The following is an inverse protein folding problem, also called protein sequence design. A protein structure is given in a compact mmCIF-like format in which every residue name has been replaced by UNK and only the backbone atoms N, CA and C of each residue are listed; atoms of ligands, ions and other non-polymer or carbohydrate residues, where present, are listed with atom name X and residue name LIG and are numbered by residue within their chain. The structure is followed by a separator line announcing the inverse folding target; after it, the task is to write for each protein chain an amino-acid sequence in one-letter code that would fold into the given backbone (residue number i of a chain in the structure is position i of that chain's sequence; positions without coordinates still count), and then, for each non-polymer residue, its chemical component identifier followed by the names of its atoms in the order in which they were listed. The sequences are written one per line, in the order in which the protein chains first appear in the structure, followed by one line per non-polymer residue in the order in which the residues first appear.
data_IF_737361949382
#
_entry.id   IF_737361949382
#
_cell.length_a   1.000
_cell.length_b   1.000
_cell.length_c   1.000
_cell.angle_alpha   90.00
_cell.angle_beta   90.00
_cell.angle_gamma   90.00
#
_symmetry.space_group_name_H-M   'P 1'
#
loop_
_entity.id
_entity.type
_entity.pdbx_description
1 polymer ?
2 polymer ?
3 polymer ?
4 water ?
#
loop_
_entity_poly.entity_id
_entity_poly.type
_entity_poly.pdbx_seq_one_letter_code
_entity_poly.pdbx_strand_id
1 'polydeoxyribonucleotide' '(DT)(DA)(DC)(DC)(DT)(DC)(DG)(DT)(DT)(DG)(DC)(DG)(DT)(DT)(DT)(DG)(DT)(DT)(DT)(DG)(DC)(DA)(DC)(DG)(DA)(DA)(DT)' ?
2 'polydeoxyribonucleotide' '(DT)(DA)(DT)(DT)(DC)(DG)(DT)(DG)(DC)(DA)(DA)(DA)(DC)(DA)(DA)(DA)(DC)(DG)(DC)(DA)(DA)(DC)(DG)(DA)(DG)(DG)(DT)' ?
#
# COMPACT_ATOMS: atom_id res chain seq x y z
N UNK C 1 28.85 -27.23 -17.27
CA UNK C 1 27.42 -27.20 -16.88
C UNK C 1 27.10 -26.09 -15.91
N UNK C 2 25.81 -25.82 -15.75
CA UNK C 2 25.37 -24.78 -14.81
C UNK C 2 23.93 -25.05 -14.41
N UNK C 3 23.47 -24.35 -13.36
CA UNK C 3 22.08 -24.44 -12.94
C UNK C 3 21.55 -23.03 -13.08
N UNK C 4 20.24 -22.91 -13.31
CA UNK C 4 19.63 -21.60 -13.47
C UNK C 4 19.63 -20.81 -12.17
N UNK C 5 19.54 -19.48 -12.28
CA UNK C 5 19.48 -18.66 -11.09
C UNK C 5 18.14 -18.96 -10.44
N UNK C 6 18.11 -18.91 -9.11
CA UNK C 6 16.86 -19.12 -8.39
C UNK C 6 16.83 -18.00 -7.35
N UNK C 7 15.65 -17.72 -6.82
CA UNK C 7 15.53 -16.62 -5.88
C UNK C 7 16.35 -16.71 -4.61
N UNK C 8 16.41 -17.88 -3.98
CA UNK C 8 17.19 -17.93 -2.74
C UNK C 8 18.68 -17.72 -2.98
N UNK C 9 19.20 -18.26 -4.09
CA UNK C 9 20.62 -18.06 -4.39
C UNK C 9 20.86 -16.60 -4.73
N UNK C 10 19.92 -15.97 -5.44
CA UNK C 10 20.07 -14.55 -5.76
C UNK C 10 20.04 -13.70 -4.48
N UNK C 11 19.24 -14.09 -3.50
CA UNK C 11 19.18 -13.33 -2.25
C UNK C 11 20.55 -13.40 -1.58
N UNK C 12 21.15 -14.59 -1.58
CA UNK C 12 22.47 -14.77 -0.99
C UNK C 12 23.50 -13.94 -1.75
N UNK C 13 23.38 -13.90 -3.07
CA UNK C 13 24.32 -13.12 -3.88
C UNK C 13 24.21 -11.61 -3.61
N UNK C 14 22.98 -11.14 -3.47
CA UNK C 14 22.71 -9.74 -3.19
C UNK C 14 23.16 -9.37 -1.77
N UNK C 15 22.88 -10.24 -0.80
CA UNK C 15 23.29 -9.94 0.57
C UNK C 15 24.80 -9.81 0.63
N UNK C 16 25.50 -10.71 -0.07
CA UNK C 16 26.96 -10.66 -0.07
C UNK C 16 27.44 -9.34 -0.66
N UNK C 17 26.85 -8.94 -1.79
CA UNK C 17 27.22 -7.69 -2.45
C UNK C 17 26.94 -6.47 -1.57
N UNK C 18 25.78 -6.47 -0.93
CA UNK C 18 25.43 -5.35 -0.07
C UNK C 18 26.37 -5.26 1.14
N UNK C 19 26.60 -6.38 1.82
CA UNK C 19 27.46 -6.35 2.99
C UNK C 19 28.88 -5.93 2.59
N UNK C 20 29.33 -6.37 1.43
CA UNK C 20 30.68 -5.97 0.99
C UNK C 20 30.75 -4.47 0.67
N UNK C 21 29.68 -3.91 0.11
CA UNK C 21 29.68 -2.49 -0.20
C UNK C 21 29.75 -1.69 1.09
N UNK C 22 29.00 -2.11 2.11
CA UNK C 22 29.05 -1.42 3.39
C UNK C 22 30.47 -1.52 4.01
N UNK C 23 31.07 -2.71 3.93
CA UNK C 23 32.40 -2.90 4.49
C UNK C 23 33.47 -2.09 3.78
N UNK C 24 33.36 -1.97 2.47
CA UNK C 24 34.35 -1.23 1.69
C UNK C 24 34.24 0.25 1.97
N UNK C 25 33.01 0.75 2.15
CA UNK C 25 32.84 2.17 2.44
C UNK C 25 33.23 2.38 3.90
N UNK C 26 32.85 1.42 4.75
CA UNK C 26 33.12 1.51 6.18
C UNK C 26 31.78 1.61 6.87
N UNK C 27 31.62 0.96 8.03
CA UNK C 27 30.34 1.02 8.74
C UNK C 27 30.06 2.42 9.27
N UNK C 28 31.03 3.04 9.94
CA UNK C 28 30.82 4.41 10.44
C UNK C 28 30.57 5.35 9.26
N UNK C 29 31.35 5.23 8.19
CA UNK C 29 31.18 6.11 7.03
C UNK C 29 29.79 5.92 6.42
N UNK C 30 29.32 4.67 6.34
CA UNK C 30 28.00 4.41 5.79
C UNK C 30 26.96 5.04 6.72
N UNK C 31 27.15 4.88 8.02
CA UNK C 31 26.22 5.45 8.99
C UNK C 31 26.13 6.96 8.81
N UNK C 32 27.27 7.62 8.71
CA UNK C 32 27.30 9.06 8.54
C UNK C 32 26.53 9.50 7.31
N UNK C 33 26.69 8.76 6.21
CA UNK C 33 26.01 9.11 4.97
C UNK C 33 24.50 8.85 5.05
N UNK C 34 24.10 7.75 5.69
CA UNK C 34 22.69 7.42 5.81
C UNK C 34 21.98 8.27 6.84
N UNK C 35 22.71 8.68 7.86
CA UNK C 35 22.11 9.50 8.89
C UNK C 35 21.61 8.75 10.12
N UNK C 36 22.30 7.69 10.51
CA UNK C 36 21.95 6.94 11.73
C UNK C 36 23.28 6.62 12.41
N UNK C 37 23.23 6.03 13.59
CA UNK C 37 24.48 5.70 14.29
C UNK C 37 25.14 4.48 13.67
N UNK C 38 26.44 4.33 13.86
CA UNK C 38 27.11 3.17 13.30
C UNK C 38 26.54 1.89 13.92
N UNK C 39 26.00 1.98 15.13
CA UNK C 39 25.42 0.82 15.80
C UNK C 39 24.20 0.35 15.02
N UNK C 40 23.53 1.27 14.34
CA UNK C 40 22.36 0.92 13.54
C UNK C 40 22.81 0.21 12.26
N UNK C 41 23.78 0.76 11.55
CA UNK C 41 24.23 0.11 10.33
C UNK C 41 24.71 -1.31 10.71
N UNK C 42 25.43 -1.40 11.82
CA UNK C 42 25.94 -2.68 12.29
C UNK C 42 24.78 -3.67 12.52
N UNK C 43 23.76 -3.23 13.26
CA UNK C 43 22.63 -4.10 13.55
C UNK C 43 21.78 -4.42 12.34
N UNK C 44 21.67 -3.47 11.42
CA UNK C 44 20.86 -3.70 10.21
C UNK C 44 21.43 -4.86 9.40
N UNK C 45 22.75 -5.08 9.45
CA UNK C 45 23.36 -6.19 8.72
C UNK C 45 22.71 -7.51 9.11
N UNK C 46 22.28 -7.60 10.36
CA UNK C 46 21.65 -8.79 10.92
C UNK C 46 20.14 -8.75 10.84
N UNK C 47 19.57 -7.60 11.19
CA UNK C 47 18.13 -7.43 11.27
C UNK C 47 17.38 -7.12 9.99
N UNK C 48 18.04 -6.47 9.03
CA UNK C 48 17.35 -6.06 7.80
C UNK C 48 17.93 -6.47 6.48
N UNK C 49 19.26 -6.57 6.38
CA UNK C 49 19.85 -6.94 5.11
C UNK C 49 19.31 -8.29 4.60
N UNK C 50 19.10 -9.29 5.49
CA UNK C 50 18.57 -10.54 4.95
C UNK C 50 17.19 -10.32 4.28
N UNK C 51 16.34 -9.52 4.93
CA UNK C 51 15.00 -9.26 4.39
C UNK C 51 15.05 -8.42 3.13
N UNK C 52 15.83 -7.35 3.17
CA UNK C 52 16.01 -6.45 2.03
C UNK C 52 16.53 -7.28 0.86
N UNK C 53 17.47 -8.19 1.15
CA UNK C 53 18.05 -9.04 0.10
C UNK C 53 17.06 -9.99 -0.54
N UNK C 54 16.19 -10.61 0.25
CA UNK C 54 15.20 -11.49 -0.38
C UNK C 54 14.20 -10.66 -1.21
N UNK C 55 13.87 -9.45 -0.72
CA UNK C 55 12.94 -8.62 -1.51
C UNK C 55 13.57 -8.23 -2.85
N UNK C 56 14.82 -7.78 -2.83
CA UNK C 56 15.51 -7.39 -4.05
C UNK C 56 15.62 -8.61 -4.99
N UNK C 57 15.92 -9.78 -4.43
CA UNK C 57 16.01 -10.97 -5.28
C UNK C 57 14.67 -11.28 -5.95
N UNK C 58 13.58 -11.27 -5.19
CA UNK C 58 12.28 -11.54 -5.79
C UNK C 58 11.98 -10.54 -6.91
N UNK C 59 12.33 -9.27 -6.69
CA UNK C 59 12.08 -8.25 -7.70
C UNK C 59 12.89 -8.44 -8.98
N UNK C 60 13.95 -9.24 -8.94
CA UNK C 60 14.74 -9.47 -10.14
C UNK C 60 13.96 -10.24 -11.19
N UNK C 61 12.93 -10.97 -10.76
CA UNK C 61 12.12 -11.77 -11.68
C UNK C 61 11.05 -10.96 -12.43
N UNK C 62 10.95 -9.68 -12.09
CA UNK C 62 10.00 -8.81 -12.78
C UNK C 62 8.55 -9.26 -12.77
N UNK C 63 7.81 -8.87 -13.80
CA UNK C 63 6.40 -9.20 -13.91
C UNK C 63 6.10 -10.00 -15.17
N UNK C 64 5.58 -11.21 -15.02
CA UNK C 64 5.27 -12.05 -16.18
C UNK C 64 4.06 -11.47 -16.93
N UNK C 65 3.96 -11.78 -18.22
CA UNK C 65 2.86 -11.25 -19.05
C UNK C 65 1.46 -11.35 -18.43
N UNK C 66 1.08 -12.53 -17.95
CA UNK C 66 -0.24 -12.71 -17.35
C UNK C 66 -0.49 -11.70 -16.25
N UNK C 67 0.49 -11.56 -15.36
CA UNK C 67 0.41 -10.63 -14.25
C UNK C 67 0.35 -9.17 -14.70
N UNK C 68 1.14 -8.83 -15.70
CA UNK C 68 1.16 -7.46 -16.22
C UNK C 68 -0.18 -7.10 -16.86
N UNK C 69 -0.79 -8.05 -17.57
CA UNK C 69 -2.08 -7.79 -18.20
C UNK C 69 -3.13 -7.52 -17.13
N UNK C 70 -3.05 -8.27 -16.03
CA UNK C 70 -3.99 -8.15 -14.93
C UNK C 70 -3.83 -6.79 -14.27
N UNK C 71 -2.59 -6.36 -14.06
CA UNK C 71 -2.33 -5.06 -13.46
C UNK C 71 -2.83 -3.96 -14.39
N UNK C 72 -2.56 -4.10 -15.69
CA UNK C 72 -2.99 -3.09 -16.63
C UNK C 72 -4.51 -2.94 -16.64
N UNK C 73 -5.22 -4.05 -16.54
CA UNK C 73 -6.69 -4.01 -16.54
C UNK C 73 -7.17 -3.29 -15.28
N UNK C 74 -6.55 -3.64 -14.15
CA UNK C 74 -6.92 -3.05 -12.87
C UNK C 74 -6.67 -1.57 -12.83
N UNK C 75 -5.50 -1.15 -13.31
CA UNK C 75 -5.16 0.26 -13.30
C UNK C 75 -6.02 1.01 -14.31
N UNK C 76 -6.28 0.39 -15.45
CA UNK C 76 -7.11 1.05 -16.45
C UNK C 76 -8.53 1.25 -15.88
N UNK C 77 -9.01 0.29 -15.09
CA UNK C 77 -10.34 0.39 -14.49
C UNK C 77 -10.40 1.62 -13.58
N UNK C 78 -9.35 1.82 -12.79
CA UNK C 78 -9.24 2.97 -11.89
C UNK C 78 -9.21 4.28 -12.68
N UNK C 79 -8.60 4.24 -13.86
CA UNK C 79 -8.49 5.43 -14.69
C UNK C 79 -9.61 5.57 -15.72
N UNK C 80 -10.72 4.85 -15.49
CA UNK C 80 -11.87 4.94 -16.39
C UNK C 80 -13.02 5.56 -15.62
N UNK C 81 -13.62 6.56 -16.18
CA UNK C 81 -14.69 7.25 -15.48
C UNK C 81 -16.04 6.51 -15.43
N UNK C 82 -16.87 7.01 -14.54
CA UNK C 82 -18.25 6.55 -14.39
C UNK C 82 -18.46 5.22 -13.71
N UNK D 1 27.81 9.64 -13.22
CA UNK D 1 27.62 10.16 -11.85
C UNK D 1 28.89 10.19 -11.03
N UNK D 2 29.70 11.23 -11.22
CA UNK D 2 30.96 11.37 -10.52
C UNK D 2 30.99 12.53 -9.53
N UNK D 3 30.20 13.56 -9.82
CA UNK D 3 30.14 14.77 -8.99
C UNK D 3 29.66 14.67 -7.55
N UNK D 4 29.27 15.83 -7.03
CA UNK D 4 28.82 16.03 -5.66
C UNK D 4 27.33 15.85 -5.37
N UNK D 5 26.68 14.90 -6.02
CA UNK D 5 25.25 14.72 -5.78
C UNK D 5 24.85 14.42 -4.34
N UNK D 6 23.73 15.00 -3.94
CA UNK D 6 23.17 14.79 -2.62
C UNK D 6 22.49 13.42 -2.70
N UNK D 7 23.00 12.45 -1.95
CA UNK D 7 22.44 11.11 -1.97
C UNK D 7 20.94 11.04 -1.68
N UNK D 8 20.39 12.07 -1.04
CA UNK D 8 18.97 12.07 -0.72
C UNK D 8 18.12 12.11 -1.99
N UNK D 9 18.64 12.76 -3.02
CA UNK D 9 17.90 12.85 -4.26
C UNK D 9 17.86 11.51 -4.99
N UNK D 10 18.96 10.77 -4.97
CA UNK D 10 18.96 9.46 -5.61
C UNK D 10 18.11 8.56 -4.72
N UNK D 11 18.15 8.79 -3.40
CA UNK D 11 17.37 7.98 -2.47
C UNK D 11 15.88 8.13 -2.77
N UNK D 12 15.44 9.35 -3.06
CA UNK D 12 14.03 9.57 -3.38
C UNK D 12 13.63 8.86 -4.67
N UNK D 13 14.52 8.84 -5.65
CA UNK D 13 14.24 8.16 -6.92
C UNK D 13 14.16 6.65 -6.69
N UNK D 14 15.05 6.15 -5.84
CA UNK D 14 15.07 4.72 -5.54
C UNK D 14 13.80 4.33 -4.82
N UNK D 15 13.37 5.18 -3.89
CA UNK D 15 12.14 4.93 -3.14
C UNK D 15 10.95 4.82 -4.11
N UNK D 16 10.86 5.78 -5.04
CA UNK D 16 9.75 5.75 -6.01
C UNK D 16 9.75 4.45 -6.81
N UNK D 17 10.92 4.05 -7.29
CA UNK D 17 11.05 2.84 -8.07
C UNK D 17 10.73 1.59 -7.26
N UNK D 18 11.24 1.51 -6.03
CA UNK D 18 10.97 0.37 -5.19
C UNK D 18 9.48 0.27 -4.86
N UNK D 19 8.86 1.40 -4.53
CA UNK D 19 7.43 1.39 -4.19
C UNK D 19 6.62 0.94 -5.41
N UNK D 20 7.04 1.34 -6.61
CA UNK D 20 6.31 0.92 -7.80
C UNK D 20 6.47 -0.58 -8.04
N UNK D 21 7.69 -1.08 -7.88
CA UNK D 21 7.93 -2.51 -8.10
C UNK D 21 7.20 -3.36 -7.08
N UNK D 22 7.17 -2.88 -5.85
CA UNK D 22 6.51 -3.62 -4.80
C UNK D 22 4.99 -3.61 -5.00
N UNK D 23 4.46 -2.52 -5.55
CA UNK D 23 3.03 -2.43 -5.80
C UNK D 23 2.63 -3.43 -6.87
N UNK D 24 3.50 -3.64 -7.86
CA UNK D 24 3.24 -4.59 -8.94
C UNK D 24 3.41 -6.01 -8.42
N UNK D 25 4.38 -6.21 -7.52
CA UNK D 25 4.62 -7.54 -6.97
C UNK D 25 3.43 -7.95 -6.10
N UNK D 26 2.82 -6.98 -5.42
CA UNK D 26 1.68 -7.29 -4.58
C UNK D 26 2.00 -7.43 -3.10
N UNK D 27 0.99 -7.17 -2.28
CA UNK D 27 1.12 -7.24 -0.81
C UNK D 27 1.53 -8.59 -0.26
N UNK D 28 0.93 -9.66 -0.77
CA UNK D 28 1.24 -11.00 -0.29
C UNK D 28 2.71 -11.37 -0.45
N UNK D 29 3.23 -11.24 -1.66
CA UNK D 29 4.62 -11.58 -1.91
C UNK D 29 5.60 -10.61 -1.26
N UNK D 30 5.19 -9.35 -1.13
CA UNK D 30 6.09 -8.37 -0.51
C UNK D 30 6.21 -8.66 0.99
N UNK D 31 5.07 -8.66 1.69
CA UNK D 31 5.06 -8.92 3.12
C UNK D 31 5.75 -10.25 3.41
N UNK D 32 5.60 -11.21 2.51
CA UNK D 32 6.24 -12.51 2.69
C UNK D 32 7.76 -12.39 2.59
N UNK D 33 8.24 -11.63 1.61
CA UNK D 33 9.68 -11.45 1.43
C UNK D 33 10.34 -10.75 2.61
N UNK D 34 9.63 -9.81 3.24
CA UNK D 34 10.19 -9.08 4.37
C UNK D 34 9.66 -9.49 5.75
N UNK D 35 8.92 -10.58 5.81
CA UNK D 35 8.40 -11.08 7.08
C UNK D 35 7.63 -10.05 7.89
N UNK D 36 6.65 -9.41 7.25
CA UNK D 36 5.82 -8.43 7.90
C UNK D 36 4.36 -8.86 7.74
N UNK D 37 3.53 -8.60 8.74
CA UNK D 37 2.12 -8.97 8.64
C UNK D 37 1.51 -8.09 7.55
N UNK D 38 0.80 -8.72 6.62
CA UNK D 38 0.18 -7.99 5.52
C UNK D 38 -0.76 -6.88 5.98
N UNK D 39 -1.30 -7.00 7.19
CA UNK D 39 -2.20 -5.98 7.69
C UNK D 39 -1.46 -4.72 8.13
N UNK D 40 -0.14 -4.72 8.06
CA UNK D 40 0.63 -3.54 8.42
C UNK D 40 1.77 -3.29 7.44
N UNK D 41 1.56 -3.71 6.20
CA UNK D 41 2.58 -3.55 5.18
C UNK D 41 2.72 -2.09 4.72
N UNK D 42 1.62 -1.33 4.72
CA UNK D 42 1.71 0.07 4.31
C UNK D 42 2.57 0.80 5.32
N UNK D 43 2.38 0.45 6.59
CA UNK D 43 3.11 1.01 7.72
C UNK D 43 4.60 0.66 7.56
N UNK D 44 4.90 -0.60 7.25
CA UNK D 44 6.30 -0.99 7.06
C UNK D 44 6.93 -0.19 5.92
N UNK D 45 6.24 -0.05 4.79
CA UNK D 45 6.79 0.72 3.69
C UNK D 45 7.07 2.14 4.18
N UNK D 46 6.13 2.71 4.92
CA UNK D 46 6.25 4.06 5.48
C UNK D 46 7.54 4.17 6.31
N UNK D 47 7.73 3.20 7.20
CA UNK D 47 8.87 3.18 8.12
C UNK D 47 10.21 2.75 7.55
N UNK D 48 10.21 1.77 6.65
CA UNK D 48 11.48 1.25 6.16
C UNK D 48 11.96 1.48 4.75
N UNK D 49 11.06 1.77 3.82
CA UNK D 49 11.54 1.98 2.45
C UNK D 49 12.44 3.21 2.33
N UNK D 50 12.14 4.30 3.06
CA UNK D 50 13.01 5.48 2.95
C UNK D 50 14.43 5.19 3.44
N UNK D 51 14.55 4.48 4.57
CA UNK D 51 15.86 4.11 5.11
C UNK D 51 16.59 3.19 4.15
N UNK D 52 15.88 2.15 3.70
CA UNK D 52 16.44 1.19 2.78
C UNK D 52 16.89 1.90 1.50
N UNK D 53 16.08 2.85 1.04
CA UNK D 53 16.44 3.57 -0.19
C UNK D 53 17.66 4.43 -0.01
N UNK D 54 17.75 5.10 1.15
CA UNK D 54 18.93 5.94 1.42
C UNK D 54 20.17 5.05 1.47
N UNK D 55 20.03 3.87 2.08
CA UNK D 55 21.16 2.95 2.17
C UNK D 55 21.63 2.56 0.76
N UNK D 56 20.68 2.20 -0.11
CA UNK D 56 21.05 1.80 -1.47
C UNK D 56 21.73 2.94 -2.24
N UNK D 57 21.27 4.16 -2.02
CA UNK D 57 21.84 5.33 -2.67
C UNK D 57 23.29 5.49 -2.21
N UNK D 58 23.50 5.32 -0.93
CA UNK D 58 24.83 5.45 -0.36
C UNK D 58 25.77 4.37 -0.87
N UNK D 59 25.24 3.17 -1.08
CA UNK D 59 26.06 2.05 -1.56
C UNK D 59 26.12 2.04 -3.08
N UNK D 60 25.52 3.07 -3.68
CA UNK D 60 25.47 3.22 -5.13
C UNK D 60 24.94 1.97 -5.82
N UNK D 61 23.86 1.43 -5.24
CA UNK D 61 23.20 0.25 -5.76
C UNK D 61 22.13 0.72 -6.73
N UNK D 62 22.26 0.33 -7.98
CA UNK D 62 21.30 0.77 -8.97
C UNK D 62 19.90 0.21 -8.82
N UNK D 63 18.90 1.03 -9.11
CA UNK D 63 17.50 0.58 -9.04
C UNK D 63 16.74 1.16 -10.23
N UNK D 64 16.40 0.31 -11.19
CA UNK D 64 15.68 0.74 -12.39
C UNK D 64 14.25 0.24 -12.33
N UNK D 65 13.32 1.05 -12.82
CA UNK D 65 11.90 0.73 -12.80
C UNK D 65 11.35 0.55 -14.23
N UNK D 66 11.87 -0.42 -14.97
CA UNK D 66 11.43 -0.61 -16.35
C UNK D 66 10.01 -1.09 -16.59
N UNK D 67 9.46 -1.89 -15.69
CA UNK D 67 8.11 -2.37 -15.91
C UNK D 67 7.03 -1.30 -15.88
N UNK D 68 7.35 -0.11 -15.36
CA UNK D 68 6.37 0.99 -15.31
C UNK D 68 6.00 1.46 -16.72
N UNK D 69 6.99 1.53 -17.61
CA UNK D 69 6.75 1.95 -18.99
C UNK D 69 5.82 0.97 -19.66
N UNK D 70 6.06 -0.30 -19.38
CA UNK D 70 5.28 -1.39 -19.92
C UNK D 70 3.83 -1.27 -19.43
N UNK D 71 3.66 -1.07 -18.13
CA UNK D 71 2.32 -0.94 -17.57
C UNK D 71 1.58 0.28 -18.15
N UNK D 72 2.25 1.43 -18.23
CA UNK D 72 1.60 2.62 -18.77
C UNK D 72 1.15 2.39 -20.21
N UNK D 73 2.02 1.78 -20.98
CA UNK D 73 1.72 1.47 -22.37
C UNK D 73 0.46 0.61 -22.50
N UNK D 74 0.39 -0.47 -21.74
CA UNK D 74 -0.76 -1.36 -21.79
C UNK D 74 -2.02 -0.72 -21.23
N UNK D 75 -1.89 0.15 -20.25
CA UNK D 75 -3.07 0.84 -19.72
C UNK D 75 -3.62 1.76 -20.81
N UNK D 76 -2.74 2.55 -21.40
CA UNK D 76 -3.13 3.48 -22.46
C UNK D 76 -3.90 2.75 -23.58
N UNK D 77 -3.42 1.56 -23.94
CA UNK D 77 -4.07 0.78 -25.00
C UNK D 77 -5.51 0.45 -24.62
N UNK D 78 -5.72 0.06 -23.37
CA UNK D 78 -7.06 -0.26 -22.89
C UNK D 78 -7.97 0.97 -22.93
N UNK D 79 -7.46 2.09 -22.44
CA UNK D 79 -8.24 3.33 -22.42
C UNK D 79 -8.63 3.82 -23.82
N UNK D 80 -7.72 3.69 -24.78
CA UNK D 80 -7.99 4.18 -26.13
C UNK D 80 -8.96 3.33 -26.93
N UNK D 81 -9.35 2.16 -26.41
CA UNK D 81 -10.27 1.35 -27.18
C UNK D 81 -11.73 1.55 -26.85
N UNK D 82 -12.02 2.60 -26.09
CA UNK D 82 -13.38 2.95 -25.72
C UNK D 82 -14.02 3.80 -26.81
N UNK E 5 -22.83 -12.23 -4.55
CA UNK E 5 -21.40 -12.26 -4.97
C UNK E 5 -20.54 -12.86 -3.85
N UNK E 6 -19.22 -12.73 -3.99
CA UNK E 6 -18.31 -13.25 -2.97
C UNK E 6 -17.95 -12.15 -1.99
N UNK E 7 -18.80 -11.98 -0.99
CA UNK E 7 -18.59 -10.97 0.02
C UNK E 7 -17.45 -11.34 0.95
N UNK E 8 -17.23 -12.64 1.16
CA UNK E 8 -16.17 -13.09 2.05
C UNK E 8 -14.81 -12.50 1.70
N UNK E 9 -14.42 -12.60 0.43
CA UNK E 9 -13.12 -12.05 0.08
C UNK E 9 -13.11 -10.53 0.14
N UNK E 10 -14.23 -9.90 -0.23
CA UNK E 10 -14.30 -8.44 -0.17
C UNK E 10 -14.24 -7.98 1.28
N UNK E 11 -14.83 -8.74 2.20
CA UNK E 11 -14.80 -8.38 3.61
C UNK E 11 -13.35 -8.40 4.08
N UNK E 12 -12.62 -9.44 3.67
CA UNK E 12 -11.23 -9.57 4.05
C UNK E 12 -10.37 -8.45 3.45
N UNK E 13 -10.67 -8.05 2.21
CA UNK E 13 -9.95 -6.97 1.55
C UNK E 13 -10.19 -5.66 2.31
N UNK E 14 -11.45 -5.40 2.65
CA UNK E 14 -11.79 -4.18 3.38
C UNK E 14 -11.15 -4.17 4.76
N UNK E 15 -11.16 -5.30 5.45
CA UNK E 15 -10.56 -5.38 6.79
C UNK E 15 -9.06 -5.05 6.71
N UNK E 16 -8.39 -5.65 5.73
CA UNK E 16 -6.95 -5.42 5.58
C UNK E 16 -6.70 -3.94 5.27
N UNK E 17 -7.58 -3.34 4.47
CA UNK E 17 -7.46 -1.94 4.10
C UNK E 17 -7.59 -1.05 5.33
N UNK E 18 -8.61 -1.34 6.15
CA UNK E 18 -8.83 -0.56 7.35
C UNK E 18 -7.64 -0.69 8.31
N UNK E 19 -7.21 -1.91 8.55
CA UNK E 19 -6.09 -2.15 9.47
C UNK E 19 -4.82 -1.52 8.91
N UNK E 20 -4.63 -1.62 7.60
CA UNK E 20 -3.44 -1.01 7.01
C UNK E 20 -3.45 0.51 7.13
N UNK E 21 -4.62 1.12 6.96
CA UNK E 21 -4.75 2.58 7.04
C UNK E 21 -4.53 3.07 8.48
N UNK E 22 -5.07 2.34 9.44
CA UNK E 22 -4.89 2.70 10.83
C UNK E 22 -3.41 2.58 11.18
N UNK E 23 -2.76 1.51 10.76
CA UNK E 23 -1.34 1.34 11.08
C UNK E 23 -0.50 2.39 10.41
N UNK E 24 -0.89 2.78 9.21
CA UNK E 24 -0.14 3.80 8.50
C UNK E 24 -0.21 5.12 9.24
N UNK E 25 -1.40 5.53 9.61
CA UNK E 25 -1.55 6.77 10.34
C UNK E 25 -0.93 6.59 11.73
N UNK E 26 -1.11 5.40 12.29
CA UNK E 26 -0.59 5.08 13.61
C UNK E 26 -1.74 4.80 14.56
N UNK E 27 -1.60 3.78 15.41
CA UNK E 27 -2.67 3.48 16.35
C UNK E 27 -2.94 4.68 17.26
N UNK E 28 -1.91 5.28 17.83
CA UNK E 28 -2.12 6.44 18.71
C UNK E 28 -2.59 7.68 17.93
N UNK E 29 -2.00 7.88 16.76
CA UNK E 29 -2.39 9.05 15.97
C UNK E 29 -3.83 8.94 15.47
N UNK E 30 -4.30 7.75 15.15
CA UNK E 30 -5.68 7.57 14.73
C UNK E 30 -6.60 7.90 15.90
N UNK E 31 -6.21 7.42 17.08
CA UNK E 31 -6.99 7.66 18.29
C UNK E 31 -7.16 9.15 18.55
N UNK E 32 -6.07 9.90 18.41
CA UNK E 32 -6.12 11.34 18.66
C UNK E 32 -7.03 12.04 17.65
N UNK E 33 -6.96 11.58 16.41
CA UNK E 33 -7.77 12.14 15.33
C UNK E 33 -9.25 11.84 15.55
N UNK E 34 -9.54 10.64 16.05
CA UNK E 34 -10.92 10.24 16.28
C UNK E 34 -11.52 10.83 17.55
N UNK E 35 -10.72 10.97 18.59
CA UNK E 35 -11.24 11.50 19.84
C UNK E 35 -11.43 10.43 20.91
N UNK E 36 -10.67 9.35 20.82
CA UNK E 36 -10.74 8.29 21.81
C UNK E 36 -9.33 7.91 22.23
N UNK E 37 -9.22 7.13 23.30
CA UNK E 37 -7.92 6.71 23.75
C UNK E 37 -7.28 5.72 22.77
N UNK E 38 -5.96 5.69 22.73
CA UNK E 38 -5.25 4.76 21.85
C UNK E 38 -5.68 3.31 22.14
N UNK E 39 -6.00 3.00 23.39
CA UNK E 39 -6.43 1.65 23.73
C UNK E 39 -7.72 1.23 23.00
N UNK E 40 -8.59 2.21 22.72
CA UNK E 40 -9.80 1.93 21.98
C UNK E 40 -9.51 1.58 20.53
N UNK E 41 -8.58 2.31 19.90
CA UNK E 41 -8.28 1.96 18.51
C UNK E 41 -7.70 0.54 18.46
N UNK E 42 -6.87 0.20 19.44
CA UNK E 42 -6.28 -1.14 19.47
C UNK E 42 -7.34 -2.19 19.65
N UNK E 43 -8.30 -1.92 20.53
CA UNK E 43 -9.38 -2.84 20.77
C UNK E 43 -10.41 -2.93 19.63
N UNK E 44 -10.68 -1.81 18.96
CA UNK E 44 -11.63 -1.83 17.85
C UNK E 44 -11.10 -2.73 16.73
N UNK E 45 -9.78 -2.73 16.54
CA UNK E 45 -9.18 -3.55 15.50
C UNK E 45 -9.47 -5.01 15.72
N UNK E 46 -9.42 -5.43 16.97
CA UNK E 46 -9.64 -6.82 17.31
C UNK E 46 -11.09 -7.23 17.44
N UNK E 47 -11.92 -6.34 17.98
CA UNK E 47 -13.30 -6.67 18.22
C UNK E 47 -14.32 -6.42 17.12
N UNK E 48 -14.45 -5.17 16.70
CA UNK E 48 -15.47 -4.84 15.73
C UNK E 48 -15.07 -4.55 14.28
N UNK E 49 -13.81 -4.23 14.03
CA UNK E 49 -13.42 -3.94 12.66
C UNK E 49 -13.60 -5.14 11.70
N UNK E 50 -13.30 -6.36 12.16
CA UNK E 50 -13.49 -7.50 11.24
C UNK E 50 -14.98 -7.64 10.84
N UNK E 51 -15.88 -7.51 11.83
CA UNK E 51 -17.32 -7.61 11.58
C UNK E 51 -17.84 -6.43 10.77
N UNK E 52 -17.34 -5.24 11.11
CA UNK E 52 -17.76 -4.05 10.39
C UNK E 52 -17.32 -4.15 8.93
N UNK E 53 -16.19 -4.81 8.68
CA UNK E 53 -15.69 -4.99 7.32
C UNK E 53 -16.63 -5.86 6.50
N UNK E 54 -17.26 -6.86 7.13
CA UNK E 54 -18.21 -7.68 6.38
C UNK E 54 -19.43 -6.81 6.07
N UNK E 55 -19.88 -6.00 7.04
CA UNK E 55 -21.02 -5.12 6.75
C UNK E 55 -20.66 -4.19 5.56
N UNK E 56 -19.48 -3.60 5.58
CA UNK E 56 -19.11 -2.72 4.47
C UNK E 56 -19.09 -3.50 3.15
N UNK E 57 -18.69 -4.76 3.20
CA UNK E 57 -18.65 -5.57 1.98
C UNK E 57 -20.07 -5.78 1.43
N UNK E 58 -21.01 -6.10 2.33
CA UNK E 58 -22.39 -6.29 1.94
C UNK E 58 -22.99 -5.00 1.38
N UNK E 59 -22.54 -3.86 1.90
CA UNK E 59 -23.02 -2.55 1.45
C UNK E 59 -22.31 -2.05 0.19
N UNK E 60 -21.29 -2.81 -0.25
CA UNK E 60 -20.48 -2.45 -1.41
C UNK E 60 -19.73 -1.14 -1.16
N UNK E 61 -19.20 -1.01 0.06
CA UNK E 61 -18.47 0.17 0.50
C UNK E 61 -16.95 0.02 0.49
N UNK E 62 -16.43 -0.94 -0.25
CA UNK E 62 -14.99 -1.07 -0.32
C UNK E 62 -14.43 0.09 -1.15
N UNK E 63 -13.14 0.36 -0.98
CA UNK E 63 -12.49 1.44 -1.71
C UNK E 63 -11.30 0.94 -2.49
N UNK E 64 -10.81 1.77 -3.41
CA UNK E 64 -9.67 1.39 -4.23
C UNK E 64 -8.46 1.02 -3.38
N UNK E 65 -7.79 -0.05 -3.78
CA UNK E 65 -6.59 -0.51 -3.09
C UNK E 65 -5.54 0.60 -3.15
N UNK E 66 -4.90 0.90 -2.03
CA UNK E 66 -3.93 1.99 -2.04
C UNK E 66 -2.74 1.74 -2.96
N UNK E 67 -2.32 0.49 -3.10
CA UNK E 67 -1.19 0.19 -4.00
C UNK E 67 -1.58 0.47 -5.45
N UNK E 68 -2.72 -0.07 -5.87
CA UNK E 68 -3.19 0.14 -7.24
C UNK E 68 -3.41 1.62 -7.49
N UNK E 69 -3.91 2.35 -6.49
CA UNK E 69 -4.11 3.78 -6.68
C UNK E 69 -2.74 4.42 -6.94
N UNK E 70 -1.70 3.92 -6.27
CA UNK E 70 -0.36 4.47 -6.47
C UNK E 70 0.06 4.27 -7.91
N UNK E 71 -0.14 3.04 -8.41
CA UNK E 71 0.23 2.71 -9.78
C UNK E 71 -0.58 3.56 -10.77
N UNK E 72 -1.84 3.81 -10.44
CA UNK E 72 -2.70 4.63 -11.31
C UNK E 72 -2.15 6.04 -11.37
N UNK E 73 -1.70 6.57 -10.23
CA UNK E 73 -1.14 7.91 -10.23
C UNK E 73 0.13 7.97 -11.08
N UNK E 74 0.98 6.96 -10.93
CA UNK E 74 2.24 6.90 -11.67
C UNK E 74 1.96 6.82 -13.16
N UNK E 75 1.04 5.95 -13.54
CA UNK E 75 0.66 5.79 -14.93
C UNK E 75 0.08 7.08 -15.51
N UNK E 76 -0.81 7.73 -14.76
CA UNK E 76 -1.41 8.97 -15.23
C UNK E 76 -0.32 10.01 -15.48
N UNK E 77 0.69 10.08 -14.60
CA UNK E 77 1.78 11.03 -14.79
C UNK E 77 2.51 10.75 -16.11
N UNK E 78 2.75 9.46 -16.38
CA UNK E 78 3.43 9.03 -17.60
C UNK E 78 2.60 9.38 -18.82
N UNK E 79 1.31 9.09 -18.79
CA UNK E 79 0.46 9.38 -19.93
C UNK E 79 0.35 10.87 -20.18
N UNK E 80 0.37 11.66 -19.10
CA UNK E 80 0.25 13.10 -19.20
C UNK E 80 1.54 13.83 -19.62
N UNK E 81 2.66 13.42 -19.04
CA UNK E 81 3.93 14.10 -19.32
C UNK E 81 4.98 13.40 -20.18
N UNK E 82 4.83 12.10 -20.45
CA UNK E 82 5.83 11.40 -21.26
C UNK E 82 5.59 11.57 -22.76
N UNK E 83 6.62 12.02 -23.46
CA UNK E 83 6.54 12.25 -24.89
C UNK E 83 7.62 11.50 -25.67
N UNK F 8 -17.12 20.55 3.82
CA UNK F 8 -18.26 20.29 4.75
C UNK F 8 -17.79 19.27 5.80
N UNK F 9 -18.70 18.79 6.63
CA UNK F 9 -18.36 17.84 7.69
C UNK F 9 -18.36 16.41 7.16
N UNK F 10 -17.18 15.88 6.87
CA UNK F 10 -17.04 14.55 6.29
C UNK F 10 -17.66 13.39 7.07
N UNK F 11 -17.49 13.37 8.39
CA UNK F 11 -18.06 12.27 9.16
C UNK F 11 -19.58 12.26 9.06
N UNK F 12 -20.19 13.44 9.05
CA UNK F 12 -21.65 13.49 8.91
C UNK F 12 -22.07 13.01 7.53
N UNK F 13 -21.27 13.34 6.52
CA UNK F 13 -21.56 12.92 5.16
C UNK F 13 -21.50 11.40 5.10
N UNK F 14 -20.42 10.86 5.65
CA UNK F 14 -20.24 9.41 5.68
C UNK F 14 -21.38 8.73 6.47
N UNK F 15 -21.68 9.25 7.65
CA UNK F 15 -22.75 8.64 8.46
C UNK F 15 -24.10 8.61 7.75
N UNK F 16 -24.45 9.69 7.07
CA UNK F 16 -25.74 9.72 6.39
C UNK F 16 -25.79 8.64 5.30
N UNK F 17 -24.78 8.61 4.47
CA UNK F 17 -24.74 7.62 3.40
C UNK F 17 -24.72 6.22 3.96
N UNK F 18 -23.96 6.02 5.04
CA UNK F 18 -23.84 4.72 5.66
C UNK F 18 -25.18 4.24 6.24
N UNK F 19 -25.83 5.08 7.05
CA UNK F 19 -27.09 4.69 7.63
C UNK F 19 -28.15 4.46 6.56
N UNK F 20 -28.14 5.25 5.48
CA UNK F 20 -29.12 5.05 4.41
C UNK F 20 -28.90 3.71 3.71
N UNK F 21 -27.64 3.34 3.50
CA UNK F 21 -27.39 2.07 2.82
C UNK F 21 -27.77 0.92 3.76
N UNK F 22 -27.53 1.14 5.06
CA UNK F 22 -27.87 0.12 6.05
C UNK F 22 -29.37 -0.05 6.14
N UNK F 23 -30.10 1.05 6.04
CA UNK F 23 -31.55 0.99 6.10
C UNK F 23 -32.02 0.20 4.88
N UNK F 24 -31.39 0.44 3.73
CA UNK F 24 -31.76 -0.29 2.52
C UNK F 24 -31.53 -1.79 2.72
N UNK F 25 -30.42 -2.13 3.38
CA UNK F 25 -30.07 -3.54 3.62
C UNK F 25 -31.07 -4.24 4.54
N UNK F 26 -31.55 -3.52 5.54
CA UNK F 26 -32.51 -4.10 6.46
C UNK F 26 -31.94 -4.70 7.73
N UNK F 27 -32.80 -4.80 8.74
CA UNK F 27 -32.43 -5.32 10.05
C UNK F 27 -31.78 -6.70 10.04
N UNK F 28 -32.46 -7.66 9.44
CA UNK F 28 -31.96 -9.03 9.42
C UNK F 28 -30.59 -9.18 8.79
N UNK F 29 -30.41 -8.64 7.59
CA UNK F 29 -29.13 -8.78 6.91
C UNK F 29 -28.02 -8.00 7.61
N UNK F 30 -28.34 -6.84 8.20
CA UNK F 30 -27.34 -6.04 8.91
C UNK F 30 -26.87 -6.81 10.15
N UNK F 31 -27.80 -7.37 10.89
CA UNK F 31 -27.42 -8.13 12.08
C UNK F 31 -26.55 -9.31 11.70
N UNK F 32 -26.91 -9.99 10.60
CA UNK F 32 -26.14 -11.15 10.14
C UNK F 32 -24.74 -10.75 9.72
N UNK F 33 -24.59 -9.62 9.05
CA UNK F 33 -23.27 -9.15 8.62
C UNK F 33 -22.33 -8.86 9.78
N UNK F 34 -22.83 -8.22 10.84
CA UNK F 34 -21.93 -7.90 11.95
C UNK F 34 -21.91 -8.93 13.09
N UNK F 35 -22.71 -9.98 12.97
CA UNK F 35 -22.74 -11.02 13.99
C UNK F 35 -23.40 -10.60 15.31
N UNK F 36 -24.38 -9.71 15.21
CA UNK F 36 -25.10 -9.22 16.40
C UNK F 36 -26.54 -9.74 16.34
N UNK F 37 -27.12 -10.10 17.49
CA UNK F 37 -28.50 -10.59 17.48
C UNK F 37 -29.44 -9.51 16.97
N UNK F 38 -30.47 -9.91 16.25
CA UNK F 38 -31.42 -8.96 15.69
C UNK F 38 -32.03 -8.05 16.75
N UNK F 39 -32.17 -8.55 17.97
CA UNK F 39 -32.77 -7.75 19.05
C UNK F 39 -31.84 -6.65 19.56
N UNK F 40 -30.55 -6.74 19.20
CA UNK F 40 -29.57 -5.77 19.66
C UNK F 40 -29.01 -4.87 18.57
N UNK F 41 -29.32 -5.16 17.31
CA UNK F 41 -28.75 -4.40 16.20
C UNK F 41 -29.10 -2.90 16.16
N UNK F 42 -30.30 -2.52 16.58
CA UNK F 42 -30.64 -1.09 16.59
C UNK F 42 -29.73 -0.34 17.57
N UNK F 43 -29.55 -0.90 18.76
CA UNK F 43 -28.67 -0.27 19.75
C UNK F 43 -27.24 -0.26 19.26
N UNK F 44 -26.82 -1.38 18.68
CA UNK F 44 -25.47 -1.50 18.17
C UNK F 44 -25.21 -0.38 17.16
N UNK F 45 -26.14 -0.19 16.22
CA UNK F 45 -25.97 0.85 15.21
C UNK F 45 -25.96 2.23 15.83
N UNK F 46 -26.88 2.48 16.75
CA UNK F 46 -26.95 3.78 17.41
C UNK F 46 -25.60 4.14 18.00
N UNK F 47 -24.95 3.16 18.63
CA UNK F 47 -23.67 3.44 19.25
C UNK F 47 -22.44 3.41 18.34
N UNK F 48 -22.33 2.39 17.51
CA UNK F 48 -21.16 2.22 16.66
C UNK F 48 -21.06 2.94 15.33
N UNK F 49 -22.16 3.17 14.64
CA UNK F 49 -22.03 3.86 13.37
C UNK F 49 -21.44 5.27 13.54
N UNK F 50 -21.83 6.01 14.61
CA UNK F 50 -21.21 7.34 14.74
C UNK F 50 -19.70 7.22 14.95
N UNK F 51 -19.28 6.20 15.69
CA UNK F 51 -17.84 5.99 15.96
C UNK F 51 -17.10 5.60 14.71
N UNK F 52 -17.65 4.64 13.97
CA UNK F 52 -17.00 4.21 12.75
C UNK F 52 -17.10 5.27 11.65
N UNK F 53 -18.13 6.13 11.68
CA UNK F 53 -18.19 7.18 10.63
C UNK F 53 -17.03 8.15 10.83
N UNK F 54 -16.71 8.46 12.06
CA UNK F 54 -15.64 9.31 12.43
C UNK F 54 -14.32 8.66 12.03
N UNK F 55 -14.21 7.36 12.31
CA UNK F 55 -13.01 6.61 11.95
C UNK F 55 -12.81 6.65 10.43
N UNK F 56 -13.87 6.39 9.66
CA UNK F 56 -13.75 6.42 8.19
C UNK F 56 -13.36 7.79 7.66
N UNK F 57 -13.87 8.85 8.28
CA UNK F 57 -13.51 10.21 7.87
C UNK F 57 -12.01 10.41 8.08
N UNK F 58 -11.54 9.99 9.25
CA UNK F 58 -10.14 10.11 9.61
C UNK F 58 -9.23 9.32 8.69
N UNK F 59 -9.68 8.13 8.28
CA UNK F 59 -8.89 7.31 7.38
C UNK F 59 -9.09 7.71 5.93
N UNK F 60 -9.82 8.80 5.72
CA UNK F 60 -10.09 9.33 4.39
C UNK F 60 -10.74 8.32 3.46
N UNK F 61 -11.66 7.54 4.00
CA UNK F 61 -12.36 6.53 3.22
C UNK F 61 -13.15 7.20 2.09
N UNK F 62 -12.90 6.77 0.85
CA UNK F 62 -13.60 7.34 -0.29
C UNK F 62 -12.87 8.49 -0.98
N UNK F 63 -11.92 9.10 -0.26
CA UNK F 63 -11.14 10.22 -0.78
C UNK F 63 -10.26 9.79 -1.93
N UNK F 64 -9.56 8.67 -1.78
CA UNK F 64 -8.70 8.22 -2.86
C UNK F 64 -9.54 7.92 -4.11
N UNK F 65 -10.71 7.31 -3.95
CA UNK F 65 -11.57 7.02 -5.10
C UNK F 65 -11.98 8.33 -5.78
N UNK F 66 -12.24 9.35 -4.99
CA UNK F 66 -12.60 10.63 -5.55
C UNK F 66 -11.41 11.21 -6.31
N UNK F 67 -10.20 11.00 -5.81
CA UNK F 67 -9.01 11.50 -6.50
C UNK F 67 -8.82 10.78 -7.83
N UNK F 68 -9.08 9.47 -7.83
CA UNK F 68 -8.91 8.67 -9.03
C UNK F 68 -9.89 9.10 -10.13
N UNK F 69 -11.11 9.50 -9.72
CA UNK F 69 -12.11 9.94 -10.69
C UNK F 69 -11.60 11.21 -11.36
N UNK F 70 -11.00 12.09 -10.61
CA UNK F 70 -10.44 13.30 -11.12
C UNK F 70 -9.29 12.96 -12.12
N UNK F 71 -8.43 12.02 -11.72
CA UNK F 71 -7.33 11.61 -12.58
C UNK F 71 -7.86 11.01 -13.88
N UNK F 72 -8.88 10.18 -13.78
CA UNK F 72 -9.44 9.55 -14.98
C UNK F 72 -9.91 10.63 -15.95
N UNK F 73 -10.56 11.66 -15.42
CA UNK F 73 -11.02 12.74 -16.29
C UNK F 73 -9.84 13.47 -16.92
N UNK F 74 -8.77 13.71 -16.16
CA UNK F 74 -7.62 14.41 -16.73
C UNK F 74 -6.97 13.58 -17.84
N UNK F 75 -6.78 12.29 -17.57
CA UNK F 75 -6.19 11.38 -18.55
C UNK F 75 -7.08 11.26 -19.79
N UNK F 76 -8.39 11.25 -19.58
CA UNK F 76 -9.33 11.15 -20.70
C UNK F 76 -9.15 12.34 -21.63
N UNK F 77 -8.93 13.52 -21.04
CA UNK F 77 -8.74 14.73 -21.85
C UNK F 77 -7.46 14.67 -22.68
N UNK F 78 -6.43 14.00 -22.15
CA UNK F 78 -5.16 13.87 -22.86
C UNK F 78 -5.29 12.88 -24.02
N UNK F 79 -5.84 11.71 -23.72
CA UNK F 79 -6.00 10.66 -24.71
C UNK F 79 -7.06 10.92 -25.78
N UNK F 80 -8.02 11.78 -25.48
CA UNK F 80 -9.07 12.09 -26.45
C UNK F 80 -8.48 12.82 -27.65
#
# INVERSE_FOLDING_TARGET
GSHMANKRNEALRIESALLNKIAMLGTEKTAEAVGVDKSQISRWKRDWIPKFSMLLAVLEWGVVDDDMARLARQVAAILTNKK
GSHMANKRNEALRIESALLNKIAMLGTEKTAEAVGVDKSQISRWKRDWIPKFSMLLAVLEWGVVDDDMARLARQVAAILTNKK
GSHMANKRNEALRIESALLNKIAMLGTEKTAEAVGVDKSQISRWKRDWIPKFSMLLAVLEWGVVDDDMARLARQVAAILTNKK
GSHMANKRNEALRIESALLNKIAMLGTEKTAEAVGVDKSQISRWKRDWIPKFSMLLAVLEWGVVDDDMARLARQVAAILTNKK
#
